data_IF_561224173662
#
_entry.id   IF_561224173662
#
_cell.length_a   1.000
_cell.length_b   1.000
_cell.length_c   1.000
_cell.angle_alpha   90.00
_cell.angle_beta   90.00
_cell.angle_gamma   90.00
#
_symmetry.space_group_name_H-M   'P 1'
#
loop_
_entity.id
_entity.type
_entity.pdbx_description
1 polymer ?
#
# COMPACT_ATOMS: atom_id res chain seq x y z
N UNK A 1 11.37 9.75 -0.77
CA UNK A 1 10.83 8.70 -0.30
C UNK A 1 9.28 8.47 -0.97
N UNK A 2 9.12 7.55 -2.10
CA UNK A 2 7.81 7.35 -2.59
C UNK A 2 7.35 6.38 -1.86
N UNK A 3 6.15 6.40 -1.35
CA UNK A 3 5.74 5.40 -0.51
C UNK A 3 3.99 5.01 -1.14
N UNK A 4 3.77 4.01 -1.36
CA UNK A 4 2.54 3.06 -2.10
C UNK A 4 1.76 2.40 -1.01
N UNK A 5 0.58 2.99 -0.44
CA UNK A 5 0.11 2.29 0.55
C UNK A 5 -1.69 1.67 0.03
N UNK A 6 -1.80 0.70 -0.48
CA UNK A 6 -3.27 -0.19 -0.29
C UNK A 6 -3.75 -0.63 1.29
N UNK A 7 -5.06 0.55 1.04
CA UNK A 7 -5.74 0.42 1.76
C UNK A 7 -6.15 1.49 2.54
N UNK A 8 -7.39 2.26 3.06
CA UNK A 8 -7.23 3.63 3.45
C UNK A 8 -8.56 3.33 4.52
N UNK A 9 -8.30 2.35 4.91
CA UNK A 9 -9.17 1.78 6.57
C UNK A 9 -8.33 2.24 7.51
N UNK A 10 -8.73 1.55 8.63
CA UNK A 10 -7.84 2.30 10.68
C UNK A 10 -6.45 1.98 10.40
N UNK A 11 -6.11 0.80 9.87
CA UNK A 11 -4.74 0.78 9.82
C UNK A 11 -4.13 1.46 8.58
N UNK A 12 -4.93 1.68 7.53
CA UNK A 12 -3.65 2.44 6.32
C UNK A 12 -3.79 4.09 6.90
N UNK A 13 -4.66 4.54 7.38
CA UNK A 13 -4.73 5.58 7.54
C UNK A 13 -3.67 6.36 8.59
N UNK A 14 -4.17 5.33 9.69
CA UNK A 14 -2.81 5.70 10.64
C UNK A 14 -1.36 5.38 10.35
N UNK A 15 -1.03 4.28 9.46
CA UNK A 15 0.48 4.48 9.16
C UNK A 15 0.01 5.87 8.30
N UNK A 16 -0.49 5.92 7.09
CA UNK A 16 -0.04 7.01 6.13
C UNK A 16 0.05 8.56 6.99
N UNK A 17 -0.90 8.43 8.47
CA UNK A 17 -0.37 9.70 9.60
C UNK A 17 1.12 9.71 10.21
N UNK A 18 1.71 8.33 10.25
CA UNK A 18 2.64 8.31 11.16
C UNK A 18 3.82 8.95 10.18
N UNK A 19 3.43 8.00 8.67
CA UNK A 19 4.67 8.62 7.38
C UNK A 19 4.60 10.10 6.71
N UNK A 20 3.82 10.55 7.09
CA UNK A 20 3.53 12.22 6.62
C UNK A 20 3.50 12.89 8.04
N UNK A 21 3.45 12.58 9.32
CA UNK A 21 3.95 13.51 10.25
C UNK A 21 5.42 13.89 10.20
N UNK A 22 5.10 15.50 10.38
CA UNK A 22 6.48 16.17 10.54
C UNK A 22 7.60 15.80 11.48
N UNK A 23 6.61 15.32 12.19
CA UNK A 23 7.74 15.19 13.98
C UNK A 23 8.35 13.58 14.15
N UNK A 24 8.01 12.87 12.95
CA UNK A 24 8.27 11.53 12.53
C UNK A 24 9.67 11.78 11.30
N UNK A 25 9.62 12.17 10.69
CA UNK A 25 10.13 12.62 9.08
C UNK A 25 11.71 13.13 9.63
N UNK A 26 12.45 11.96 8.68
CA UNK A 26 14.10 12.72 8.57
C UNK A 26 14.24 12.92 7.22
N UNK A 27 12.83 12.81 6.09
CA UNK A 27 13.52 13.16 4.49
C UNK A 27 11.84 13.02 4.55
N UNK A 28 11.54 13.76 3.04
CA UNK A 28 10.46 13.80 2.88
C UNK A 28 9.92 12.62 2.26
N UNK A 29 8.46 12.34 2.67
CA UNK A 29 7.86 11.16 2.34
C UNK A 29 6.88 11.29 1.41
N UNK A 30 6.83 11.03 0.22
CA UNK A 30 5.80 10.81 -0.62
C UNK A 30 4.78 9.90 -0.71
N UNK A 31 3.12 10.12 -0.35
CA UNK A 31 2.78 9.17 0.01
C UNK A 31 1.22 9.08 -1.12
N UNK A 32 1.12 8.05 -1.78
CA UNK A 32 0.06 8.11 -2.27
C UNK A 32 -0.67 6.49 -1.75
N UNK A 33 -1.95 6.92 -1.42
CA UNK A 33 -2.70 5.88 -0.92
C UNK A 33 -4.45 5.51 -1.33
N UNK A 34 -4.32 3.99 -2.12
CA UNK A 34 -4.96 3.09 -2.93
C UNK A 34 -6.01 2.96 -1.55
N UNK A 35 -7.11 3.32 -2.09
CA UNK A 35 -8.73 2.66 -2.07
C UNK A 35 -9.82 2.44 -2.99
N UNK A 36 -10.54 1.61 -2.78
CA UNK A 36 -11.79 1.38 -3.32
C UNK A 36 -12.71 2.41 -3.15
N UNK A 37 -13.39 2.36 -2.05
CA UNK A 37 -13.97 3.15 -1.16
C UNK A 37 -14.33 4.77 -1.25
N UNK A 38 -15.45 5.38 -2.01
CA UNK A 38 -15.05 6.75 -2.63
C UNK A 38 -15.32 7.14 -1.78
N UNK A 39 -16.60 7.28 -0.72
CA UNK A 39 -16.56 7.70 0.70
C UNK A 39 -15.83 7.99 1.52
N UNK A 40 -14.57 6.85 1.49
CA UNK A 40 -13.40 6.80 2.25
C UNK A 40 -12.66 8.28 1.75
N UNK A 41 -12.07 7.55 0.68
CA UNK A 41 -11.34 8.71 -0.47
C UNK A 41 -11.63 10.32 0.08
N UNK A 42 -13.08 10.42 -0.21
CA UNK A 42 -13.16 11.79 0.39
C UNK A 42 -13.09 12.46 1.28
N UNK A 43 -13.69 11.50 2.19
CA UNK A 43 -13.40 11.81 4.08
C UNK A 43 -11.88 11.65 4.59
N UNK A 44 -10.95 11.35 3.78
CA UNK A 44 -9.31 11.60 4.12
C UNK A 44 -8.77 12.66 3.35
N UNK A 45 -9.75 13.39 2.15
CA UNK A 45 -8.61 13.71 0.82
C UNK A 45 -8.35 15.33 1.33
N UNK A 46 -7.51 15.76 1.76
CA UNK A 46 -7.11 16.77 2.55
C UNK A 46 -7.20 16.53 3.99
N UNK A 47 -6.98 15.56 4.43
CA UNK A 47 -6.83 15.25 5.80
C UNK A 47 -5.21 14.92 6.10
N UNK A 48 -4.94 13.63 5.25
CA UNK A 48 -4.07 13.51 5.03
C UNK A 48 -2.74 14.08 4.26
N UNK A 49 -1.78 14.18 4.22
CA UNK A 49 -0.88 14.86 3.71
C UNK A 49 -0.34 13.59 2.45
N UNK A 50 -1.28 13.31 1.45
CA UNK A 50 -1.26 12.14 0.64
C UNK A 50 -1.73 12.09 -0.25
N UNK A 51 -1.24 11.49 -1.69
CA UNK A 51 -2.52 11.38 -2.48
C UNK A 51 -3.43 10.34 -2.59
N UNK A 52 -4.45 10.68 -2.73
CA UNK A 52 -5.85 9.59 -2.34
C UNK A 52 -5.96 9.05 -4.20
N UNK A 53 -5.65 8.07 -4.13
CA UNK A 53 -6.56 7.31 -5.42
C UNK A 53 -7.45 5.97 -5.43
N UNK A 54 -8.63 6.37 -5.74
CA UNK A 54 -9.83 5.76 -5.77
C UNK A 54 -9.61 4.51 -6.55
N UNK A 55 -9.49 3.27 -6.28
CA UNK A 55 -9.09 1.95 -7.45
C UNK A 55 -9.04 0.81 -6.51
N UNK A 56 -8.62 0.30 -6.77
CA UNK A 56 -8.60 -1.17 -6.14
C UNK A 56 -7.12 -1.68 -6.70
N UNK A 57 -6.42 -2.16 -5.92
CA UNK A 57 -4.98 -1.73 -5.41
C UNK A 57 -4.25 -3.21 -6.24
N UNK A 58 -5.00 -4.19 -6.64
CA UNK A 58 -4.77 -5.03 -7.75
C UNK A 58 -4.78 -4.67 -8.85
N UNK A 59 -5.22 -3.44 -9.46
CA UNK A 59 -5.11 -3.32 -10.77
C UNK A 59 -3.54 -2.54 -11.24
N UNK A 60 -3.28 -3.41 -12.10
CA UNK A 60 -1.69 -2.38 -12.61
C UNK A 60 -2.09 -0.69 -12.93
N UNK A 61 -3.18 -0.32 -13.27
CA UNK A 61 -3.12 0.84 -14.22
C UNK A 61 -3.15 1.78 -12.70
N UNK A 62 -4.25 1.08 -11.20
CA UNK A 62 -4.44 1.96 -10.44
C UNK A 62 -2.88 2.20 -9.62
N UNK A 63 -2.05 1.57 -9.78
CA UNK A 63 -0.80 1.10 -9.17
C UNK A 63 -0.30 2.15 -9.76
N UNK A 64 0.00 2.10 -11.26
CA UNK A 64 0.38 2.95 -11.75
C UNK A 64 0.27 4.47 -11.69
N UNK A 65 -1.38 4.64 -11.75
CA UNK A 65 -1.79 6.14 -11.09
C UNK A 65 -1.25 6.54 -9.48
N UNK A 66 -0.81 5.86 -8.89
CA UNK A 66 -0.36 6.18 -7.11
C UNK A 66 0.84 6.13 -7.55
N UNK A 67 1.58 5.74 -8.62
CA UNK A 67 3.17 6.12 -8.95
C UNK A 67 4.29 4.67 -8.48
N UNK A 68 3.40 3.41 -8.90
CA UNK A 68 4.20 2.80 -8.46
C UNK A 68 5.41 2.24 -8.87
N UNK A 69 5.89 2.51 -10.38
CA UNK A 69 7.11 2.35 -11.22
C UNK A 69 8.03 3.47 -10.36
N UNK A 70 7.87 4.21 -9.54
CA UNK A 70 8.82 5.07 -8.60
C UNK A 70 8.71 4.97 -7.27
N UNK A 71 8.14 3.80 -7.28
CA UNK A 71 8.28 3.35 -5.18
C UNK A 71 9.39 3.07 -4.52
N UNK A 72 9.69 3.57 -3.86
CA UNK A 72 10.58 2.75 -2.43
C UNK A 72 10.35 1.93 -1.89
N UNK A 73 8.66 2.13 -1.26
CA UNK A 73 8.40 1.23 -0.56
C UNK A 73 6.95 1.14 -1.03
N UNK A 74 6.21 -0.41 -0.81
CA UNK A 74 4.85 -0.60 -0.60
C UNK A 74 4.25 -0.99 0.79
N UNK A 75 3.21 -0.51 0.97
CA UNK A 75 2.90 -1.11 2.48
C UNK A 75 1.49 -1.83 1.80
N UNK A 76 0.76 -2.92 2.05
CA UNK A 76 -0.18 -3.46 1.89
C UNK A 76 -0.98 -4.14 2.51
N UNK A 77 -1.99 -2.68 3.09
CA UNK A 77 -2.97 -3.48 3.99
C UNK A 77 -4.02 -3.21 4.06
N UNK A 78 -4.81 -3.16 3.04
CA UNK A 78 -6.06 -3.27 2.80
C UNK A 78 -6.57 -4.53 3.57
N UNK A 79 -7.90 -5.00 3.98
CA UNK A 79 -9.02 -5.91 4.66
C UNK A 79 -8.82 -7.22 3.67
N UNK A 80 -7.93 -6.87 2.25
CA UNK A 80 -8.34 -8.29 1.52
C UNK A 80 -6.79 -8.94 1.36
N UNK A 81 -6.81 -9.99 1.47
CA UNK A 81 -4.96 -10.57 1.52
C UNK A 81 -5.02 -10.93 -0.52
N UNK A 82 -5.92 -10.93 -0.68
CA UNK A 82 -5.40 -11.44 -2.45
C UNK A 82 -5.04 -10.02 -3.42
N UNK A 83 -5.84 -9.02 -3.09
CA UNK A 83 -5.45 -7.90 -3.01
C UNK A 83 -4.13 -7.03 -2.63
N UNK A 84 -3.72 -7.46 -1.54
CA UNK A 84 -2.06 -7.19 -0.69
C UNK A 84 -1.26 -8.25 -1.26
N UNK A 85 -1.01 -9.23 -1.74
CA UNK A 85 -0.59 -10.31 -2.77
C UNK A 85 -0.41 -9.68 -3.90
N UNK A 86 -1.36 -9.23 -4.78
CA UNK A 86 -1.48 -9.02 -5.82
C UNK A 86 -0.62 -7.74 -6.34
N UNK A 87 -1.02 -7.51 -5.48
CA UNK A 87 0.14 -5.58 -5.60
C UNK A 87 1.39 -6.16 -5.12
N UNK A 88 1.32 -6.69 -4.32
CA UNK A 88 3.00 -7.27 -4.05
C UNK A 88 4.13 -7.66 -5.16
N UNK A 89 3.19 -8.79 -5.75
CA UNK A 89 3.16 -9.33 -6.61
C UNK A 89 4.01 -8.22 -7.96
N UNK A 90 3.18 -7.10 -8.38
CA UNK A 90 3.41 -6.22 -9.40
C UNK A 90 4.27 -5.43 -8.85
N UNK A 91 4.47 -4.89 -7.76
CA UNK A 91 5.23 -3.91 -7.10
C UNK A 91 6.53 -4.76 -7.45
N UNK A 92 7.02 -5.68 -6.67
CA UNK A 92 7.97 -6.54 -7.18
C UNK A 92 8.77 -6.68 -8.45
N UNK A 93 8.03 -6.92 -9.31
CA UNK A 93 8.50 -6.83 -10.58
C UNK A 93 8.42 -5.74 -11.44
N UNK A 94 8.21 -4.98 -10.71
CA UNK A 94 8.23 -3.05 -11.36
C UNK A 94 9.85 -2.46 -10.89
N UNK A 95 10.31 -3.49 -9.78
CA UNK A 95 11.41 -2.96 -9.13
C UNK A 95 11.61 -2.54 -7.84
N UNK A 96 10.10 -2.34 -7.09
CA UNK A 96 9.85 -2.12 -5.18
C UNK A 96 10.77 -2.57 -4.42
N UNK A 97 12.15 -2.09 -4.20
CA UNK A 97 12.93 -2.81 -3.09
C UNK A 97 12.16 -3.24 -2.08
N UNK A 98 11.29 -2.65 -1.40
CA UNK A 98 10.96 -3.17 -0.27
C UNK A 98 9.03 -3.31 0.30
N UNK A 99 8.66 -4.08 0.83
CA UNK A 99 7.43 -4.16 0.63
C UNK A 99 7.19 -4.61 1.90
N UNK A 100 5.70 -4.50 2.56
CA UNK A 100 4.89 -4.65 4.14
C UNK A 100 3.66 -4.92 3.60
N UNK A 101 3.42 -6.39 3.92
CA UNK A 101 2.12 -7.26 3.53
C UNK A 101 1.48 -7.22 4.84
N UNK A 102 -0.10 -7.09 5.06
CA UNK A 102 -0.97 -7.87 5.94
C UNK A 102 -1.64 -8.80 5.51
N UNK A 103 -1.27 -10.04 6.39
CA UNK A 103 -2.39 -11.27 5.64
C UNK A 103 -2.97 -11.73 6.55
N UNK A 104 -4.01 -12.18 6.45
CA UNK A 104 -4.65 -12.22 8.03
C UNK A 104 -5.00 -13.91 7.93
N UNK A 105 -5.39 -14.37 6.50
CA UNK A 105 -5.50 -15.91 6.46
C UNK A 105 -4.39 -16.65 7.21
N UNK A 106 -5.26 -17.67 7.73
CA UNK A 106 -3.57 -18.54 8.26
C UNK A 106 -2.75 -19.19 7.04
N UNK A 107 -3.95 -19.65 5.99
CA UNK A 107 -3.73 -20.87 4.93
C UNK A 107 -2.70 -20.02 4.27
N UNK A 108 -2.64 -18.84 4.08
CA UNK A 108 -1.82 -17.78 3.30
C UNK A 108 -0.79 -17.69 4.20
N UNK A 109 -0.49 -17.63 5.31
CA UNK A 109 0.79 -17.49 6.46
C UNK A 109 1.36 -18.34 6.23
N UNK A 110 0.75 -19.40 5.99
CA UNK A 110 1.75 -20.98 6.17
C UNK A 110 2.18 -21.33 5.07
N UNK A 111 1.70 -20.37 3.90
CA UNK A 111 2.02 -21.20 2.52
C UNK A 111 3.18 -19.92 2.05
N UNK A 112 3.09 -18.89 2.81
CA UNK A 112 4.30 -17.69 2.76
C UNK A 112 5.76 -18.07 3.90
N UNK A 113 5.44 -18.96 4.52
CA UNK A 113 6.53 -19.52 5.59
C UNK A 113 7.32 -20.69 4.81
N UNK A 114 6.51 -21.42 4.03
CA UNK A 114 6.84 -22.61 3.37
C UNK A 114 7.61 -22.64 2.19
N UNK A 115 6.93 -21.38 1.44
CA UNK A 115 7.42 -21.20 0.70
C UNK A 115 7.87 -19.95 -0.23
N UNK A 116 8.54 -19.27 0.37
CA UNK A 116 8.92 -17.62 0.14
C UNK A 116 8.92 -17.44 -1.22
N UNK A 117 8.90 -17.70 -2.38
CA UNK A 117 8.88 -17.56 -3.67
C UNK A 117 7.34 -16.76 -3.76
N UNK A 118 6.62 -17.39 -2.96
CA UNK A 118 4.95 -16.95 -2.89
C UNK A 118 4.91 -15.13 -2.40
N UNK A 119 5.73 -14.62 -1.96
CA UNK A 119 5.44 -13.53 -1.29
C UNK A 119 6.65 -12.76 -2.53
N UNK A 120 7.55 -13.66 -3.20
CA UNK A 120 8.24 -12.45 -4.24
C UNK A 120 9.89 -12.40 -3.25
#
# INVERSE_FOLDING_TARGET
MNIVVIGAGEVGAYITRLLTDPKHQTQNMNVSVIDPNSARIKQLDGVLDATMVRGNGSHPEILEMAGIDEADLLVAVSSNDEVNLLANLYARNKGVGKSIIRIEADEIKRASLKEPWFLG
#
